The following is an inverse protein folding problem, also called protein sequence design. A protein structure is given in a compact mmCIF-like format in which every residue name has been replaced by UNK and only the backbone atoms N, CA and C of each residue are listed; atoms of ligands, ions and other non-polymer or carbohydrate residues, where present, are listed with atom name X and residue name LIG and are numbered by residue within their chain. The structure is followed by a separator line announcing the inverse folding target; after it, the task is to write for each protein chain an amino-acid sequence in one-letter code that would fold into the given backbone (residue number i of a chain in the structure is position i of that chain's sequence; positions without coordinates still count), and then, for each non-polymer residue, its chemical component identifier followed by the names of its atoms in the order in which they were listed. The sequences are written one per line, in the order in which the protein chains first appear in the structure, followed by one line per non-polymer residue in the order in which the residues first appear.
data_IF_627973134920
#
_entry.id   IF_627973134920
#
_cell.length_a   1.000
_cell.length_b   1.000
_cell.length_c   1.000
_cell.angle_alpha   90.00
_cell.angle_beta   90.00
_cell.angle_gamma   90.00
#
_symmetry.space_group_name_H-M   'P 1'
#
loop_
_entity.id
_entity.type
_entity.pdbx_description
1 polymer ?
#
# COMPACT_ATOMS: atom_id res chain seq x y z
N UNK A 1 4.77 7.98 18.38
CA UNK A 1 5.39 8.03 16.90
C UNK A 1 6.12 6.42 16.77
N UNK A 2 5.43 5.10 16.47
CA UNK A 2 6.47 4.32 15.76
C UNK A 2 7.64 4.67 14.91
N UNK A 3 8.94 5.26 14.66
CA UNK A 3 9.44 5.46 13.96
C UNK A 3 10.36 4.22 13.41
N UNK A 4 9.68 3.74 12.03
CA UNK A 4 10.67 2.76 11.15
C UNK A 4 11.64 3.32 10.47
N UNK A 5 13.05 3.03 11.21
CA UNK A 5 14.18 3.05 10.62
C UNK A 5 14.18 3.41 9.21
N UNK A 6 14.84 4.70 8.85
CA UNK A 6 15.02 4.57 7.34
C UNK A 6 15.42 3.74 6.35
N UNK A 7 16.46 2.95 7.03
CA UNK A 7 16.97 1.79 6.03
C UNK A 7 15.90 0.54 6.15
N UNK A 8 15.02 0.43 7.10
CA UNK A 8 14.46 -0.33 7.33
C UNK A 8 13.00 -0.38 5.73
N UNK A 9 12.39 1.33 6.09
CA UNK A 9 11.70 1.98 4.96
C UNK A 9 11.91 1.52 3.46
N UNK A 10 13.14 1.64 3.25
CA UNK A 10 14.10 1.29 1.90
C UNK A 10 13.77 -0.21 1.46
N UNK A 11 14.22 -0.86 2.43
CA UNK A 11 13.81 -2.27 2.43
C UNK A 11 12.48 -3.04 2.37
N UNK A 12 11.75 -2.14 2.80
CA UNK A 12 9.85 -2.07 2.83
C UNK A 12 9.62 -2.29 0.96
N UNK A 13 10.00 -0.59 1.13
CA UNK A 13 9.85 0.07 -0.33
C UNK A 13 10.98 0.16 -1.23
N UNK A 14 11.76 -1.13 -2.00
CA UNK A 14 12.93 -1.75 -3.07
C UNK A 14 12.67 0.27 -3.92
N UNK A 15 13.48 0.15 -5.01
CA UNK A 15 13.54 1.21 -5.93
C UNK A 15 12.86 1.08 -7.09
N UNK A 16 11.98 -0.46 -7.72
CA UNK A 16 11.30 -0.93 -8.28
C UNK A 16 9.84 -1.22 -7.61
N UNK A 17 9.74 -0.56 -6.81
CA UNK A 17 8.18 -1.19 -5.84
C UNK A 17 7.21 -0.10 -6.50
N UNK A 18 7.87 0.74 -7.81
CA UNK A 18 6.05 1.20 -8.31
C UNK A 18 6.23 0.84 -9.94
N UNK A 19 5.00 0.65 -10.19
CA UNK A 19 5.23 0.19 -11.66
C UNK A 19 4.25 0.72 -12.54
N UNK A 20 4.32 0.96 -13.71
CA UNK A 20 2.56 1.29 -14.34
C UNK A 20 2.51 0.07 -15.05
N UNK A 21 0.95 -0.30 -14.71
CA UNK A 21 -0.04 -1.28 -15.04
C UNK A 21 -1.06 -1.25 -15.97
N UNK A 22 -1.37 -1.55 -17.13
CA UNK A 22 -2.89 -1.10 -18.20
C UNK A 22 -3.81 -0.47 -16.98
N UNK A 23 -3.71 -0.50 -15.90
CA UNK A 23 -5.19 -0.18 -15.27
C UNK A 23 -4.46 0.97 -14.16
N UNK A 24 -3.63 1.08 -14.15
CA UNK A 24 -3.01 2.28 -13.36
C UNK A 24 -1.30 1.87 -12.74
N UNK A 25 -1.28 1.99 -11.27
CA UNK A 25 0.07 1.85 -10.81
C UNK A 25 0.10 0.57 -10.02
N UNK A 26 1.12 -0.29 -9.47
CA UNK A 26 1.24 -1.26 -9.10
C UNK A 26 2.38 -0.77 -7.83
N UNK A 27 2.18 -0.66 -6.44
CA UNK A 27 3.04 -0.46 -5.21
C UNK A 27 3.15 -1.76 -4.35
N UNK A 28 4.51 -2.66 -4.77
CA UNK A 28 5.30 -3.34 -4.09
C UNK A 28 5.62 -3.38 -2.60
N UNK A 29 5.39 -3.37 -1.87
CA UNK A 29 5.98 -3.59 0.10
C UNK A 29 6.31 -5.08 0.46
N UNK A 30 7.80 -5.23 0.69
CA UNK A 30 8.22 -6.23 1.47
C UNK A 30 8.16 -6.36 2.56
N UNK A 31 7.87 -6.91 3.57
CA UNK A 31 7.98 -7.39 4.60
C UNK A 31 8.90 -7.68 5.67
N UNK A 32 9.82 -6.87 6.14
CA UNK A 32 11.49 -6.81 6.64
C UNK A 32 11.70 -6.61 8.14
N UNK A 33 10.80 -6.54 8.66
CA UNK A 33 10.99 -6.60 10.10
C UNK A 33 10.81 -7.55 10.82
N UNK A 34 9.10 -8.33 10.96
CA UNK A 34 8.64 -9.08 11.99
C UNK A 34 7.73 -9.96 11.02
N UNK A 35 6.96 -11.00 11.03
CA UNK A 35 5.75 -11.50 10.54
C UNK A 35 4.45 -10.47 11.43
N UNK A 36 3.87 -9.93 10.36
CA UNK A 36 2.53 -9.50 10.58
C UNK A 36 1.01 -10.43 10.81
N UNK A 37 0.73 -10.31 11.64
CA UNK A 37 -0.60 -10.56 11.92
C UNK A 37 -1.81 -9.87 11.75
N UNK A 38 -2.43 -10.77 11.11
CA UNK A 38 -3.89 -9.30 10.44
C UNK A 38 -4.83 -10.07 11.31
N UNK A 39 -4.62 -8.95 12.71
CA UNK A 39 -5.41 -9.31 13.86
C UNK A 39 -7.21 -9.13 13.54
N UNK A 40 -6.94 -7.78 13.43
CA UNK A 40 -8.47 -7.08 13.04
C UNK A 40 -8.22 -6.47 11.92
N UNK A 41 -9.30 -5.92 10.82
CA UNK A 41 -9.94 -4.95 9.78
C UNK A 41 -11.43 -4.27 10.39
N UNK A 42 -11.05 -3.24 10.29
CA UNK A 42 -12.04 -1.74 10.95
C UNK A 42 -13.54 -2.39 10.17
N UNK A 43 -14.72 -2.07 10.46
CA UNK A 43 -15.91 -2.37 9.61
C UNK A 43 -15.70 -1.81 8.04
N UNK A 44 -15.06 -0.33 8.33
CA UNK A 44 -14.84 0.73 7.21
C UNK A 44 -13.47 1.07 7.02
N UNK A 45 -12.76 -0.31 6.57
CA UNK A 45 -11.30 0.31 6.19
C UNK A 45 -11.10 1.72 5.23
N UNK A 46 -11.80 2.42 4.54
CA UNK A 46 -11.46 3.58 3.66
C UNK A 46 -11.35 4.70 4.65
N UNK A 47 -12.31 4.59 5.75
CA UNK A 47 -12.03 5.55 6.94
C UNK A 47 -10.77 5.57 7.82
N UNK A 48 -9.89 4.54 7.28
CA UNK A 48 -8.68 4.47 8.10
C UNK A 48 -7.61 4.32 7.18
N UNK A 49 -7.26 4.78 5.72
CA UNK A 49 -6.70 4.46 4.76
C UNK A 49 -6.72 5.93 3.89
N UNK A 50 -6.22 6.49 4.23
CA UNK A 50 -5.84 7.53 3.03
C UNK A 50 -4.45 7.94 2.12
N UNK A 51 -4.74 7.68 0.77
CA UNK A 51 -4.09 7.93 -0.46
C UNK A 51 -3.64 8.81 -1.01
N UNK A 52 -2.42 9.95 -0.97
CA UNK A 52 -2.10 11.06 -1.70
C UNK A 52 -1.04 11.07 -2.84
N UNK A 53 -1.36 11.28 -3.85
CA UNK A 53 -0.58 11.08 -5.09
C UNK A 53 0.28 12.47 -5.72
N UNK A 54 1.20 13.11 -5.65
CA UNK A 54 1.50 14.57 -6.14
C UNK A 54 0.94 15.71 -5.21
N UNK A 55 0.54 15.27 -4.18
CA UNK A 55 0.08 16.22 -2.99
C UNK A 55 -1.91 16.09 -3.39
N UNK A 56 -2.40 15.51 -4.10
CA UNK A 56 -3.86 15.48 -4.34
C UNK A 56 -4.39 14.19 -3.96
N UNK A 57 -5.09 13.80 -2.92
CA UNK A 57 -6.03 12.83 -2.33
C UNK A 57 -6.74 11.99 -3.49
N UNK A 58 -6.66 10.96 -3.35
CA UNK A 58 -6.84 10.01 -4.50
C UNK A 58 -8.85 9.87 -3.78
N UNK A 59 -9.49 10.15 -4.46
CA UNK A 59 -11.21 9.74 -4.38
C UNK A 59 -11.62 8.54 -3.76
N UNK A 60 -12.33 8.39 -3.00
CA UNK A 60 -13.13 7.17 -2.39
C UNK A 60 -13.32 5.90 -3.29
N UNK A 61 -14.19 6.43 -4.16
CA UNK A 61 -14.48 5.60 -5.50
C UNK A 61 -13.27 5.16 -6.21
N UNK A 62 -12.52 5.83 -6.56
CA UNK A 62 -10.89 4.90 -6.57
C UNK A 62 -10.33 3.82 -5.71
N UNK A 63 -10.36 4.61 -4.42
CA UNK A 63 -9.83 3.91 -3.66
C UNK A 63 -10.19 2.24 -3.24
N UNK A 64 -11.66 2.41 -3.89
CA UNK A 64 -12.59 1.24 -3.35
C UNK A 64 -12.30 -0.07 -4.41
N UNK A 65 -11.65 0.65 -5.18
CA UNK A 65 -11.18 -0.21 -6.51
C UNK A 65 -9.91 -0.93 -6.33
N UNK A 66 -9.23 -0.51 -4.89
CA UNK A 66 -7.64 -0.76 -5.30
C UNK A 66 -8.02 -2.47 -4.58
N UNK A 67 -6.91 -2.59 -5.38
CA UNK A 67 -6.68 -4.83 -5.22
C UNK A 67 -5.47 -4.95 -4.50
N UNK A 68 -5.46 -5.27 -3.23
CA UNK A 68 -4.28 -5.89 -2.67
C UNK A 68 -3.95 -7.36 -2.79
N UNK A 69 -3.00 -7.79 -3.04
CA UNK A 69 -2.24 -9.03 -3.33
C UNK A 69 -1.48 -9.72 -2.70
N UNK A 70 -1.74 -10.70 -1.69
CA UNK A 70 -0.61 -11.36 -0.83
C UNK A 70 -0.86 -12.69 -1.33
N UNK A 71 0.63 -13.00 -1.40
CA UNK A 71 0.79 -14.80 -1.81
C UNK A 71 -0.42 -15.40 -2.19
N UNK A 72 -0.19 -14.46 -3.97
CA UNK A 72 -1.06 -14.98 -5.11
C UNK A 72 -2.94 -14.54 -4.83
N UNK A 73 -2.95 -14.35 -3.76
CA UNK A 73 -4.51 -14.13 -3.63
C UNK A 73 -4.61 -12.98 -3.84
N UNK A 74 -5.93 -12.26 -4.37
CA UNK A 74 -6.20 -11.16 -4.32
C UNK A 74 -7.28 -10.55 -3.44
N UNK A 75 -7.28 -9.64 -2.76
CA UNK A 75 -7.82 -8.57 -2.16
C UNK A 75 -8.57 -7.91 -2.50
N UNK A 76 -9.68 -7.30 -2.11
CA UNK A 76 -10.06 -5.95 -2.21
C UNK A 76 -11.01 -5.21 -1.30
N UNK A 77 -11.47 -4.20 -0.94
CA UNK A 77 -11.28 -3.46 0.33
C UNK A 77 -12.90 -4.25 0.69
N UNK A 78 -13.87 -4.49 0.32
CA UNK A 78 -14.94 -5.64 0.71
C UNK A 78 -14.97 -6.41 0.98
N UNK A 79 -13.43 -7.31 0.68
CA UNK A 79 -13.45 -9.14 1.35
C UNK A 79 -12.22 -8.80 2.19
N UNK A 80 -11.47 -7.75 2.81
CA UNK A 80 -10.34 -7.50 3.45
C UNK A 80 -11.01 -8.79 4.35
N UNK A 81 -11.63 -8.40 5.18
CA UNK A 81 -11.83 -9.58 6.58
C UNK A 81 -11.92 -10.95 6.32
N UNK A 82 -11.54 -11.63 5.36
CA UNK A 82 -11.37 -12.79 5.02
C UNK A 82 -10.13 -13.05 5.60
N UNK A 83 -9.03 -12.08 5.44
CA UNK A 83 -7.70 -12.06 5.91
C UNK A 83 -7.43 -12.14 6.98
N UNK A 84 -8.82 -11.65 8.24
CA UNK A 84 -8.31 -12.06 9.89
C UNK A 84 -7.61 -13.02 10.00
N UNK A 85 -6.63 -13.53 10.96
CA UNK A 85 -6.15 -14.76 11.25
C UNK A 85 -4.99 -14.75 10.45
N UNK A 86 -4.51 -14.23 9.19
CA UNK A 86 -3.32 -14.60 8.39
C UNK A 86 -2.01 -13.76 8.83
N UNK A 87 -1.13 -14.49 8.59
CA UNK A 87 -0.04 -13.72 8.73
C UNK A 87 1.00 -13.82 7.64
N UNK A 88 1.32 -12.17 7.72
CA UNK A 88 2.60 -12.00 6.42
C UNK A 88 4.14 -12.17 6.74
N UNK A 89 4.65 -13.47 6.22
CA UNK A 89 5.80 -13.73 7.01
C UNK A 89 6.80 -12.92 6.24
N UNK A 90 7.96 -12.47 7.57
CA UNK A 90 9.27 -11.83 6.68
C UNK A 90 9.65 -12.30 5.39
N UNK A 91 9.57 -11.59 4.53
CA UNK A 91 10.05 -11.68 3.01
C UNK A 91 8.61 -11.65 2.23
N UNK A 92 7.43 -11.63 3.05
CA UNK A 92 6.25 -11.65 2.30
C UNK A 92 6.08 -10.39 1.32
N UNK A 93 5.63 -10.57 0.31
CA UNK A 93 5.28 -9.17 -0.11
C UNK A 93 3.67 -9.10 -0.24
N UNK A 94 3.61 -8.02 -0.25
CA UNK A 94 2.07 -7.28 -0.21
C UNK A 94 2.13 -6.15 -1.55
N UNK A 95 1.11 -6.46 -2.75
CA UNK A 95 1.10 -5.71 -3.74
C UNK A 95 -0.43 -4.78 -3.89
N UNK A 96 -0.46 -3.80 -3.82
CA UNK A 96 -1.14 -3.01 -3.83
C UNK A 96 -1.36 -2.52 -5.66
N UNK A 97 -2.53 -2.49 -6.29
CA UNK A 97 -2.79 -2.26 -7.51
C UNK A 97 -3.99 -1.11 -7.12
N UNK A 98 -3.17 0.31 -7.42
CA UNK A 98 -4.01 1.46 -6.84
C UNK A 98 -4.64 1.93 -8.40
N UNK A 99 -5.76 2.40 -8.94
CA UNK A 99 -6.19 2.29 -10.36
C UNK A 99 -6.46 3.79 -10.99
N UNK A 100 -4.97 4.45 -11.23
CA UNK A 100 -5.17 5.49 -11.57
C UNK A 100 -4.80 5.83 -13.24
N UNK A 101 -5.52 6.52 -13.73
CA UNK A 101 -5.50 6.56 -15.17
C UNK A 101 -4.06 8.02 -15.44
N UNK A 102 -3.95 8.59 -14.79
CA UNK A 102 -2.98 9.52 -15.40
C UNK A 102 -1.47 9.15 -14.89
N UNK A 103 -1.25 7.99 -14.57
CA UNK A 103 0.32 7.74 -14.27
C UNK A 103 0.82 6.89 -15.46
N UNK A 104 2.20 7.40 -15.71
CA UNK A 104 2.63 7.33 -16.94
C UNK A 104 4.34 6.58 -16.23
N UNK A 105 4.75 5.10 -16.97
CA UNK A 105 6.16 4.44 -16.66
C UNK A 105 6.98 5.97 -17.29
N UNK A 106 8.08 5.85 -16.18
CA UNK A 106 9.17 7.02 -16.35
C UNK A 106 9.06 8.46 -15.79
N UNK A 107 8.01 8.54 -15.22
CA UNK A 107 7.27 10.22 -14.35
C UNK A 107 8.10 9.79 -13.07
N UNK A 108 8.12 10.78 -12.03
CA UNK A 108 8.70 10.73 -10.92
C UNK A 108 7.24 11.14 -10.29
N UNK A 109 7.01 10.58 -9.03
CA UNK A 109 5.43 10.73 -8.35
C UNK A 109 5.92 10.32 -6.77
N UNK A 110 5.36 11.67 -6.16
CA UNK A 110 5.38 11.42 -4.83
C UNK A 110 4.30 10.53 -4.27
N UNK A 111 3.83 9.44 -3.37
CA UNK A 111 3.34 8.56 -3.25
C UNK A 111 3.14 9.14 -1.84
N UNK A 112 2.19 9.34 -1.01
CA UNK A 112 1.71 9.33 0.84
C UNK A 112 0.50 8.52 0.78
N UNK A 113 0.63 7.97 1.86
CA UNK A 113 0.15 6.76 2.21
C UNK A 113 -0.20 6.87 3.76
N UNK A 114 -1.30 7.14 4.01
CA UNK A 114 -1.60 7.34 5.58
C UNK A 114 -2.46 6.02 6.22
N UNK A 115 -2.15 5.66 7.22
CA UNK A 115 -3.08 4.55 7.99
C UNK A 115 -3.59 5.39 9.08
N UNK A 116 -4.89 5.93 9.01
CA UNK A 116 -5.36 6.73 10.42
C UNK A 116 -5.81 6.00 11.47
N UNK A 117 -4.70 5.14 12.42
CA UNK A 117 -5.00 3.97 13.45
C UNK A 117 -4.89 5.40 14.71
N UNK A 118 -5.15 4.23 15.90
CA UNK A 118 -4.82 5.35 17.02
C UNK A 118 -3.13 5.59 17.06
N UNK A 119 -1.82 4.87 16.31
CA UNK A 119 -0.84 5.23 16.14
C UNK A 119 -0.40 5.60 14.94
N UNK A 120 -1.30 7.00 14.13
CA UNK A 120 -1.21 7.07 12.56
C UNK A 120 0.16 6.71 12.20
N UNK A 121 0.25 5.53 11.09
CA UNK A 121 1.64 5.68 10.03
C UNK A 121 1.21 5.91 9.09
N UNK A 122 2.46 6.65 8.37
CA UNK A 122 2.81 8.12 7.17
C UNK A 122 3.99 7.22 6.51
N UNK A 123 3.56 6.71 5.41
CA UNK A 123 4.31 6.29 4.31
C UNK A 123 4.49 7.57 2.88
N UNK A 124 5.65 8.39 2.83
CA UNK A 124 6.02 9.16 1.91
C UNK A 124 6.83 8.67 1.00
N UNK A 125 7.06 8.06 0.08
CA UNK A 125 7.84 7.86 -0.88
C UNK A 125 7.93 9.11 -2.16
N UNK A 126 8.89 9.20 -2.75
CA UNK A 126 8.81 9.74 -4.36
C UNK A 126 10.28 9.26 -5.12
N UNK A 127 9.32 8.13 -5.70
CA UNK A 127 9.79 7.36 -7.29
C UNK A 127 9.73 7.16 -8.70
N UNK A 128 10.65 7.21 -9.72
CA UNK A 128 10.28 6.98 -11.13
C UNK A 128 9.56 5.35 -10.76
N UNK A 129 8.97 5.77 -11.58
CA UNK A 129 7.70 4.44 -12.15
C UNK A 129 8.30 3.80 -12.85
N UNK A 130 8.57 2.50 -12.79
CA UNK A 130 9.20 1.74 -13.98
C UNK A 130 8.38 1.75 -14.87
#
# INVERSE_FOLDING_TARGET
MSYIPKYILKRMLPKDCIKAVDDGVEITFLNVISPIAIEEIPDNPLDYIEFIVDGKAIPDDVVKNVKISMDDEVATIDNLKQYIGRTIPVGGKLIINLPLADVSAGEEHEFDITLKTDNPFNIKVKRKIQ
#
